data_IF_907906346874
#
_entry.id   IF_907906346874
#
_cell.length_a   1.000
_cell.length_b   1.000
_cell.length_c   1.000
_cell.angle_alpha   90.00
_cell.angle_beta   90.00
_cell.angle_gamma   90.00
#
_symmetry.space_group_name_H-M   'P 1'
#
loop_
_entity.id
_entity.type
_entity.pdbx_description
1 polymer ?
#
# COMPACT_ATOMS: atom_id res chain seq x y z
N UNK A 1 25.24 15.21 -12.44
CA UNK A 1 26.01 16.27 -11.51
C UNK A 1 27.26 14.96 -11.41
N UNK A 2 28.48 15.21 -11.26
CA UNK A 2 29.62 14.84 -11.09
C UNK A 2 29.91 14.32 -10.05
N UNK A 3 30.75 13.66 -9.68
CA UNK A 3 31.04 12.73 -8.23
C UNK A 3 31.16 13.78 -7.19
N UNK A 4 32.29 14.99 -7.99
CA UNK A 4 32.97 15.96 -7.18
C UNK A 4 32.16 16.86 -6.12
N UNK A 5 30.72 17.26 -7.56
CA UNK A 5 29.79 18.03 -7.28
C UNK A 5 28.92 17.83 -5.60
N UNK A 6 28.61 16.54 -6.08
CA UNK A 6 27.81 15.74 -5.29
C UNK A 6 27.81 15.97 -3.76
N UNK A 7 29.65 15.36 -3.63
CA UNK A 7 30.57 15.75 -2.27
C UNK A 7 30.00 16.83 -1.92
N UNK A 8 30.47 17.61 -2.55
CA UNK A 8 30.29 19.38 -2.26
C UNK A 8 29.03 20.07 -1.47
N UNK A 9 28.09 19.38 -2.62
CA UNK A 9 26.94 19.39 -1.84
C UNK A 9 26.26 19.12 -0.82
N UNK A 10 26.99 17.29 -0.31
CA UNK A 10 26.45 16.86 0.47
C UNK A 10 27.15 17.40 1.83
N UNK A 11 28.50 17.82 1.32
CA UNK A 11 29.19 18.34 2.39
C UNK A 11 28.74 20.16 3.02
N UNK A 12 28.19 20.50 2.25
CA UNK A 12 27.69 22.08 2.53
C UNK A 12 26.29 21.95 3.29
N UNK A 13 25.59 21.12 2.86
CA UNK A 13 24.61 20.41 3.62
C UNK A 13 24.09 20.16 5.13
N UNK A 14 25.36 18.90 5.11
CA UNK A 14 25.88 18.46 6.86
C UNK A 14 26.44 19.61 7.44
N UNK A 15 26.96 20.89 6.98
CA UNK A 15 27.55 21.68 7.58
C UNK A 15 26.08 22.68 8.34
N UNK A 16 25.57 22.63 7.85
CA UNK A 16 24.19 23.24 7.67
C UNK A 16 24.12 25.15 6.97
N UNK A 17 24.98 24.97 5.76
CA UNK A 17 25.50 25.64 5.02
C UNK A 17 24.48 26.10 3.90
N UNK A 18 23.93 25.05 3.80
CA UNK A 18 22.65 24.78 2.96
C UNK A 18 21.48 23.36 3.51
N UNK A 19 20.02 24.76 3.86
CA UNK A 19 19.11 23.99 4.53
C UNK A 19 18.62 22.88 3.56
N UNK A 20 18.42 22.67 2.43
CA UNK A 20 17.34 22.19 1.60
C UNK A 20 18.39 21.48 0.57
N UNK A 21 17.88 19.98 0.48
CA UNK A 21 18.47 19.10 -0.60
C UNK A 21 17.14 19.04 -1.51
N UNK A 22 17.48 18.87 -2.69
CA UNK A 22 16.30 18.46 -3.55
C UNK A 22 16.66 17.32 -4.40
N UNK A 23 16.36 15.87 -4.38
CA UNK A 23 17.53 14.84 -4.98
C UNK A 23 16.44 13.82 -5.41
N UNK A 24 16.90 12.86 -5.93
CA UNK A 24 15.96 11.65 -6.28
C UNK A 24 16.51 10.58 -5.24
N UNK A 25 16.18 9.08 -5.73
CA UNK A 25 16.14 7.90 -4.76
C UNK A 25 18.20 8.13 -4.45
N UNK A 26 18.84 8.52 -5.66
CA UNK A 26 20.34 8.40 -5.37
C UNK A 26 21.09 9.42 -4.62
N UNK A 27 20.62 9.91 -3.91
CA UNK A 27 20.59 10.38 -2.56
C UNK A 27 20.39 9.84 -1.28
N UNK A 28 20.54 8.58 -1.35
CA UNK A 28 20.06 7.76 -0.48
C UNK A 28 21.03 6.84 0.49
N UNK A 29 22.34 6.78 -0.27
CA UNK A 29 23.36 5.60 0.39
C UNK A 29 23.94 6.67 1.07
N UNK A 30 24.72 6.14 2.61
CA UNK A 30 25.83 6.91 3.11
C UNK A 30 25.65 8.17 3.80
N UNK A 31 24.05 8.70 3.74
CA UNK A 31 24.20 9.77 4.55
C UNK A 31 23.29 9.61 5.64
N UNK A 32 24.20 10.41 6.78
CA UNK A 32 24.05 10.21 8.30
C UNK A 32 24.21 11.80 9.13
N UNK A 33 22.81 12.56 8.20
CA UNK A 33 22.99 13.78 9.34
C UNK A 33 21.56 13.71 10.08
N UNK A 34 21.95 13.58 11.55
CA UNK A 34 21.32 13.18 12.84
C UNK A 34 19.88 14.36 12.98
N UNK A 35 20.08 15.18 12.29
CA UNK A 35 18.89 16.25 12.68
C UNK A 35 18.11 16.93 11.33
N UNK A 36 17.63 15.69 10.44
CA UNK A 36 16.48 16.00 9.46
C UNK A 36 15.63 16.18 9.96
N UNK A 37 14.92 17.48 10.01
CA UNK A 37 13.83 17.99 10.06
C UNK A 37 12.66 17.44 9.25
N UNK A 38 12.52 17.49 8.26
CA UNK A 38 11.69 17.20 7.34
C UNK A 38 12.16 16.11 6.14
N UNK A 39 11.09 15.26 5.35
CA UNK A 39 11.14 14.85 4.59
C UNK A 39 10.05 15.49 3.17
N UNK A 40 9.82 15.56 2.59
CA UNK A 40 9.34 15.98 1.50
C UNK A 40 9.41 15.16 0.11
N UNK A 41 8.27 14.42 -0.44
CA UNK A 41 8.13 13.63 -1.20
C UNK A 41 6.95 14.37 -2.10
N UNK A 42 7.79 14.89 -3.24
CA UNK A 42 7.16 15.61 -4.31
C UNK A 42 6.15 14.66 -5.36
N UNK A 43 6.54 13.59 -5.16
CA UNK A 43 6.08 12.30 -6.87
C UNK A 43 5.70 10.98 -5.57
N UNK A 44 5.02 10.22 -6.10
CA UNK A 44 4.31 9.25 -5.35
C UNK A 44 6.01 8.25 -5.53
N UNK A 45 6.14 7.51 -4.31
CA UNK A 45 6.96 6.54 -3.96
C UNK A 45 6.59 5.71 -4.90
N UNK A 46 7.55 4.44 -5.29
CA UNK A 46 6.96 3.11 -6.06
C UNK A 46 7.11 2.14 -5.41
N UNK A 47 6.64 2.46 -3.23
CA UNK A 47 6.67 1.65 -2.97
C UNK A 47 6.21 1.50 -1.26
N UNK A 48 5.68 1.49 -0.39
CA UNK A 48 5.68 1.49 0.65
C UNK A 48 7.28 1.79 2.22
N UNK A 49 7.92 0.33 0.97
CA UNK A 49 9.57 0.34 1.76
C UNK A 49 10.40 1.23 1.06
N UNK A 50 10.37 1.81 0.00
CA UNK A 50 11.06 2.97 -0.40
C UNK A 50 10.59 4.20 0.08
N UNK A 51 9.10 4.30 0.22
CA UNK A 51 8.59 5.54 1.20
C UNK A 51 9.25 5.59 2.60
N UNK A 52 9.26 4.58 3.17
CA UNK A 52 9.61 3.64 4.56
C UNK A 52 11.08 4.59 5.04
N UNK A 53 11.98 4.01 3.79
CA UNK A 53 13.64 3.87 4.29
C UNK A 53 13.59 5.95 4.13
N UNK A 54 13.06 6.06 3.20
CA UNK A 54 13.05 7.69 2.63
C UNK A 54 12.78 8.20 3.88
N UNK A 55 11.73 8.36 4.30
CA UNK A 55 11.27 9.01 5.88
C UNK A 55 12.13 9.00 6.83
N UNK A 56 12.45 7.92 6.56
CA UNK A 56 13.36 7.29 8.04
C UNK A 56 15.00 7.97 8.23
N UNK A 57 15.22 8.70 6.97
CA UNK A 57 16.18 9.98 7.34
C UNK A 57 15.83 11.00 8.21
N UNK A 58 14.55 11.31 8.49
CA UNK A 58 14.04 12.47 9.15
C UNK A 58 14.38 11.74 10.48
N UNK A 59 14.35 12.79 11.81
CA UNK A 59 14.35 12.45 13.32
C UNK A 59 15.15 11.59 13.76
N UNK A 60 16.52 11.48 13.02
CA UNK A 60 17.44 10.17 13.72
C UNK A 60 18.11 10.57 15.40
N UNK A 61 17.92 11.89 15.81
CA UNK A 61 18.23 12.59 17.04
C UNK A 61 16.95 12.24 17.76
N UNK A 62 15.90 11.53 17.42
CA UNK A 62 15.12 11.59 18.38
C UNK A 62 13.72 12.58 18.62
N UNK A 63 14.56 13.99 17.95
CA UNK A 63 13.47 15.22 17.85
C UNK A 63 12.38 14.66 16.89
N UNK A 64 11.71 16.23 17.00
CA UNK A 64 10.48 15.54 16.37
C UNK A 64 10.28 16.21 14.79
N UNK A 65 9.97 15.67 13.94
CA UNK A 65 10.59 15.41 12.26
C UNK A 65 9.03 15.20 11.49
N UNK A 66 9.26 15.41 10.35
CA UNK A 66 7.69 15.90 9.73
C UNK A 66 8.20 15.20 8.33
N UNK A 67 7.24 14.14 7.95
CA UNK A 67 7.37 13.22 6.25
C UNK A 67 5.99 14.09 5.90
N UNK A 68 6.35 14.54 4.76
CA UNK A 68 5.44 15.00 3.88
C UNK A 68 5.29 14.37 2.73
N UNK A 69 3.86 13.69 2.20
CA UNK A 69 3.56 13.04 0.47
C UNK A 69 2.85 14.13 0.04
N UNK A 70 2.94 14.53 -0.94
CA UNK A 70 2.42 15.07 -2.09
C UNK A 70 1.73 13.98 -3.13
N UNK A 71 0.83 13.84 -3.48
CA UNK A 71 -0.17 13.09 -3.97
C UNK A 71 -0.82 13.56 -5.10
N UNK A 72 -1.09 12.65 -6.06
CA UNK A 72 -2.10 12.85 -6.79
C UNK A 72 -1.73 11.55 -8.11
N UNK A 73 -3.15 11.23 -8.25
CA UNK A 73 -3.20 10.30 -9.10
C UNK A 73 -2.54 9.93 -10.51
N UNK A 74 -2.58 11.28 -11.26
CA UNK A 74 -1.73 11.07 -12.22
C UNK A 74 -0.11 10.80 -12.07
N UNK A 75 0.37 10.54 -10.75
CA UNK A 75 1.56 10.60 -10.83
C UNK A 75 1.62 8.85 -10.49
N UNK A 76 0.98 8.59 -10.23
CA UNK A 76 0.56 6.49 -10.22
C UNK A 76 0.75 6.22 -11.86
N UNK A 77 0.04 6.90 -12.38
CA UNK A 77 0.15 6.83 -14.73
C UNK A 77 1.23 6.87 -14.69
N UNK A 78 2.05 8.00 -14.75
CA UNK A 78 3.50 8.00 -14.72
C UNK A 78 4.63 7.23 -14.08
N UNK A 79 4.10 6.77 -13.25
CA UNK A 79 5.22 5.99 -12.72
C UNK A 79 5.19 4.37 -12.80
N UNK A 80 3.95 3.92 -13.16
CA UNK A 80 3.64 3.16 -13.68
C UNK A 80 4.25 2.62 -15.08
N UNK A 81 3.66 4.24 -16.07
CA UNK A 81 4.46 4.10 -17.56
C UNK A 81 6.11 3.94 -17.15
N UNK A 82 6.69 4.66 -16.41
CA UNK A 82 7.96 4.27 -16.54
C UNK A 82 8.27 2.80 -15.62
N UNK A 83 7.70 2.00 -15.14
CA UNK A 83 8.26 1.08 -14.73
C UNK A 83 7.74 -0.27 -15.71
N UNK A 84 7.41 -0.02 -16.80
CA UNK A 84 6.66 -0.64 -17.54
C UNK A 84 7.86 -0.36 -18.86
N UNK A 85 7.76 0.97 -19.34
CA UNK A 85 8.85 1.39 -19.95
C UNK A 85 10.82 0.47 -19.97
N UNK A 86 11.04 0.99 -18.28
CA UNK A 86 12.35 0.22 -17.81
C UNK A 86 12.87 -0.70 -18.03
N UNK A 87 11.68 -2.05 -18.21
CA UNK A 87 11.59 -2.87 -18.20
C UNK A 87 12.10 -3.61 -19.86
N UNK A 88 11.24 -2.66 -20.42
CA UNK A 88 11.67 -3.43 -22.34
C UNK A 88 12.63 -2.65 -22.68
N UNK A 89 13.48 -1.76 -22.00
CA UNK A 89 14.92 -1.27 -22.52
C UNK A 89 16.13 -2.19 -21.84
N UNK A 90 15.38 -2.66 -20.85
CA UNK A 90 16.64 -3.57 -19.98
C UNK A 90 16.66 -5.27 -21.15
N UNK A 91 15.38 -5.58 -22.16
CA UNK A 91 15.52 -6.47 -22.78
C UNK A 91 15.96 -6.53 -24.17
N UNK A 92 17.01 -5.12 -24.38
CA UNK A 92 17.75 -5.53 -26.18
C UNK A 92 18.67 -6.14 -26.43
N UNK A 93 19.30 -6.91 -25.12
CA UNK A 93 20.64 -7.41 -25.09
C UNK A 93 20.62 -9.11 -25.14
N UNK A 94 19.68 -10.03 -25.05
CA UNK A 94 19.54 -10.84 -24.78
C UNK A 94 18.32 -11.96 -25.68
N UNK A 95 19.05 -11.46 -27.29
CA UNK A 95 18.16 -11.66 -28.14
C UNK A 95 18.18 -13.45 -28.70
N UNK A 96 19.54 -14.02 -28.04
CA UNK A 96 20.21 -15.23 -28.32
C UNK A 96 19.93 -16.43 -27.65
N UNK A 97 19.09 -16.39 -26.35
CA UNK A 97 18.91 -17.38 -25.55
C UNK A 97 16.97 -17.25 -24.74
N UNK A 98 16.69 -18.05 -25.24
CA UNK A 98 15.71 -18.94 -24.28
C UNK A 98 14.75 -18.15 -23.87
N UNK A 99 13.11 -19.12 -23.93
CA UNK A 99 12.01 -19.07 -23.81
C UNK A 99 11.98 -18.92 -22.21
N UNK A 100 12.59 -19.22 -21.60
CA UNK A 100 12.67 -19.14 -20.00
C UNK A 100 12.94 -17.74 -19.40
N UNK A 101 13.03 -16.68 -19.94
CA UNK A 101 13.30 -15.61 -18.99
C UNK A 101 12.46 -14.56 -19.58
N UNK A 102 11.18 -14.79 -20.15
CA UNK A 102 10.62 -14.03 -20.24
C UNK A 102 9.33 -14.29 -18.92
N UNK A 103 9.52 -15.70 -18.33
CA UNK A 103 8.62 -15.58 -17.00
C UNK A 103 8.80 -15.14 -15.81
N UNK A 104 10.03 -14.61 -15.67
CA UNK A 104 10.98 -13.72 -14.77
C UNK A 104 10.44 -12.34 -14.79
N UNK A 105 10.75 -12.00 -15.80
CA UNK A 105 10.40 -10.47 -15.62
C UNK A 105 9.00 -9.93 -16.05
N UNK A 106 7.83 -11.22 -16.58
CA UNK A 106 5.92 -10.84 -15.75
C UNK A 106 6.02 -10.89 -14.59
N UNK A 107 6.86 -11.86 -13.48
CA UNK A 107 7.01 -11.85 -12.27
C UNK A 107 7.09 -10.30 -11.56
N UNK A 108 8.18 -9.78 -11.90
CA UNK A 108 8.96 -8.80 -11.69
C UNK A 108 8.38 -7.36 -11.90
N UNK A 109 7.32 -7.05 -12.78
CA UNK A 109 6.44 -6.14 -13.42
C UNK A 109 5.06 -6.21 -12.31
N UNK A 110 4.91 -7.39 -12.52
CA UNK A 110 3.56 -8.04 -11.56
C UNK A 110 4.05 -7.48 -10.53
N UNK A 111 4.97 -7.73 -9.33
CA UNK A 111 5.32 -7.05 -7.93
C UNK A 111 5.35 -5.86 -8.07
N UNK A 112 6.12 -4.78 -8.69
CA UNK A 112 6.26 -3.55 -9.00
C UNK A 112 4.81 -3.00 -9.16
N UNK A 113 3.74 -3.62 -9.64
CA UNK A 113 2.81 -2.97 -10.22
C UNK A 113 1.74 -2.76 -8.85
N UNK A 114 2.31 -4.11 -7.96
CA UNK A 114 1.35 -4.66 -6.17
C UNK A 114 1.74 -3.40 -5.70
N UNK A 115 2.99 -2.92 -6.00
CA UNK A 115 3.94 -1.84 -4.59
C UNK A 115 3.52 -1.14 -4.86
N UNK A 116 3.18 -0.42 -6.01
CA UNK A 116 2.79 1.04 -6.47
C UNK A 116 1.25 0.99 -6.52
N UNK A 117 0.34 -0.04 -6.59
CA UNK A 117 -0.77 -0.27 -5.73
C UNK A 117 -1.13 -0.03 -4.72
N UNK A 118 -0.40 -0.86 -3.99
CA UNK A 118 -0.44 -0.36 -2.35
C UNK A 118 -0.03 1.13 -1.94
N UNK A 119 1.22 1.31 -2.49
CA UNK A 119 1.33 3.03 -2.05
C UNK A 119 0.15 3.92 -2.52
N UNK A 120 -0.89 3.47 -3.62
CA UNK A 120 -1.44 4.47 -4.18
C UNK A 120 -3.12 3.95 -3.10
N UNK A 121 -2.91 2.76 -2.52
CA UNK A 121 -4.13 2.51 -1.60
C UNK A 121 -4.11 3.09 0.04
N UNK A 122 -2.25 3.69 -0.03
CA UNK A 122 -1.89 3.56 1.20
C UNK A 122 -1.86 5.48 0.98
N UNK A 123 -1.95 5.83 0.06
CA UNK A 123 -2.26 7.31 0.21
C UNK A 123 -3.50 7.82 -0.19
N UNK A 124 -4.59 7.14 -0.47
CA UNK A 124 -5.66 7.40 -0.85
C UNK A 124 -6.79 6.84 0.56
N UNK A 125 -5.83 6.39 1.28
CA UNK A 125 -6.72 6.00 2.59
C UNK A 125 -6.88 7.62 3.30
N UNK A 126 -7.67 7.62 4.07
CA UNK A 126 -7.60 9.23 4.49
C UNK A 126 -8.34 9.04 5.77
N UNK A 127 -8.84 7.44 6.58
CA UNK A 127 -9.38 6.75 7.74
C UNK A 127 -8.79 6.74 8.62
N UNK A 128 -7.80 5.36 8.60
CA UNK A 128 -7.11 4.41 8.65
C UNK A 128 -5.71 5.00 9.73
N UNK A 129 -5.29 5.12 11.11
CA UNK A 129 -4.32 5.86 11.42
C UNK A 129 -2.46 5.11 9.92
N UNK A 130 -2.15 6.19 9.64
CA UNK A 130 -0.57 6.02 9.03
C UNK A 130 0.34 5.20 9.41
N UNK A 131 0.31 4.82 10.87
CA UNK A 131 1.59 4.54 11.13
C UNK A 131 1.00 2.59 11.15
N UNK A 132 -0.33 2.84 11.42
CA UNK A 132 -1.23 1.37 11.70
C UNK A 132 -0.69 0.99 10.10
N UNK A 133 -0.93 1.73 9.14
CA UNK A 133 -0.74 1.04 7.63
C UNK A 133 0.66 0.65 7.13
N UNK A 134 1.35 1.70 7.81
CA UNK A 134 3.07 1.13 7.72
C UNK A 134 3.50 -0.15 8.34
N UNK A 135 3.29 -0.52 9.02
CA UNK A 135 3.52 -1.59 10.35
C UNK A 135 2.79 -2.43 9.82
N UNK A 136 1.75 -2.51 9.23
CA UNK A 136 0.87 -3.81 8.36
C UNK A 136 1.61 -3.79 7.41
N UNK A 137 1.91 -3.20 6.75
CA UNK A 137 2.96 -3.45 5.20
C UNK A 137 4.04 -4.34 5.44
N UNK A 138 5.03 -4.42 6.48
CA UNK A 138 6.10 -5.04 7.30
C UNK A 138 5.33 -6.21 8.56
N UNK A 139 4.31 -6.58 7.91
CA UNK A 139 3.83 -7.55 9.05
C UNK A 139 3.49 -7.35 10.61
N UNK A 140 3.79 -5.96 11.34
CA UNK A 140 3.74 -5.92 12.51
C UNK A 140 2.32 -5.11 12.74
N UNK A 141 2.23 -5.52 13.78
CA UNK A 141 0.47 -5.21 14.55
C UNK A 141 0.78 -3.96 15.06
N UNK A 142 -0.25 -3.23 15.28
CA UNK A 142 0.11 -1.82 16.16
C UNK A 142 -1.04 -1.31 16.00
N UNK A 143 -1.61 -1.02 17.42
CA UNK A 143 -2.89 0.00 17.85
C UNK A 143 -2.89 1.26 17.50
N UNK A 144 -3.61 1.63 16.75
CA UNK A 144 -3.83 2.78 16.26
C UNK A 144 -3.59 4.16 17.51
N UNK A 145 -4.32 3.69 18.59
CA UNK A 145 -4.58 4.39 19.85
C UNK A 145 -2.94 4.86 20.43
N UNK A 146 -1.94 4.46 19.97
CA UNK A 146 -0.70 4.49 20.19
C UNK A 146 -0.10 5.36 19.29
N UNK A 147 -0.71 6.11 18.55
CA UNK A 147 -0.41 7.07 17.23
C UNK A 147 0.31 8.24 18.12
N UNK A 148 -0.57 8.37 18.82
CA UNK A 148 -1.00 9.55 19.63
C UNK A 148 -0.59 11.04 18.74
N UNK A 149 -1.66 11.13 17.37
CA UNK A 149 -1.75 12.23 17.10
C UNK A 149 -0.89 12.45 16.47
N UNK A 150 0.30 11.47 15.79
CA UNK A 150 1.26 12.28 15.36
C UNK A 150 0.98 11.77 13.06
N UNK A 151 0.15 11.66 13.21
CA UNK A 151 -0.48 11.55 11.52
C UNK A 151 -1.51 12.11 10.91
N UNK A 152 -1.21 12.89 9.97
CA UNK A 152 -2.62 13.31 9.66
C UNK A 152 -3.76 12.91 9.39
N UNK A 153 -4.17 11.53 9.67
CA UNK A 153 -5.41 10.51 9.30
C UNK A 153 -5.91 10.80 11.05
N UNK A 154 -5.15 11.11 11.91
CA UNK A 154 -5.10 10.87 13.82
C UNK A 154 -5.54 12.31 13.83
N UNK A 155 -4.66 13.17 13.27
CA UNK A 155 -5.25 14.79 13.68
C UNK A 155 -6.59 15.36 12.75
N UNK A 156 -7.53 14.44 12.04
CA UNK A 156 -8.41 14.80 11.39
C UNK A 156 -9.45 14.66 12.36
N UNK A 157 -10.17 15.74 12.42
CA UNK A 157 -11.62 15.58 13.19
C UNK A 157 -12.25 15.07 12.22
N UNK A 158 -12.58 13.88 12.07
CA UNK A 158 -14.46 13.50 11.28
C UNK A 158 -15.04 13.27 11.88
N UNK A 159 -16.22 13.29 11.44
CA UNK A 159 -17.75 12.45 11.57
C UNK A 159 -17.39 11.32 11.07
N UNK A 160 -16.94 10.01 12.14
CA UNK A 160 -17.03 8.70 11.56
C UNK A 160 -18.29 8.14 11.81
N UNK A 161 -19.05 7.80 10.76
CA UNK A 161 -20.08 6.66 10.79
C UNK A 161 -19.45 5.13 10.66
N UNK A 162 -20.49 4.35 11.73
CA UNK A 162 -20.13 2.81 11.70
C UNK A 162 -20.83 2.03 11.28
N UNK A 163 -20.76 1.56 9.91
CA UNK A 163 -21.02 0.66 8.68
C UNK A 163 -20.77 -0.49 9.12
N UNK A 164 -21.86 -1.21 9.33
CA UNK A 164 -22.28 -2.44 9.53
C UNK A 164 -21.57 -3.44 7.77
N UNK A 165 -20.49 -3.66 7.87
CA UNK A 165 -20.00 -4.53 6.58
C UNK A 165 -19.62 -6.45 6.64
N UNK A 166 -20.20 -6.70 7.34
CA UNK A 166 -20.78 -8.10 7.45
C UNK A 166 -20.80 -9.31 6.74
N UNK A 167 -21.42 -8.59 5.42
CA UNK A 167 -21.66 -9.34 4.42
C UNK A 167 -20.44 -9.49 3.23
N UNK A 168 -20.02 -8.12 2.90
CA UNK A 168 -19.22 -7.92 2.37
C UNK A 168 -17.70 -8.51 2.83
N UNK A 169 -17.52 -8.84 4.35
CA UNK A 169 -16.36 -9.82 5.14
C UNK A 169 -16.56 -10.99 4.92
N UNK A 170 -17.96 -10.94 4.86
CA UNK A 170 -17.72 -13.05 4.20
C UNK A 170 -17.78 -13.18 3.16
N UNK A 171 -18.01 -12.41 2.37
CA UNK A 171 -17.91 -12.55 0.88
C UNK A 171 -16.14 -12.41 0.71
N UNK A 172 -15.45 -11.28 1.37
CA UNK A 172 -14.01 -11.53 1.18
C UNK A 172 -13.28 -12.62 1.82
N UNK A 173 -13.99 -13.55 2.68
CA UNK A 173 -13.25 -14.09 3.20
C UNK A 173 -13.37 -15.63 2.43
N UNK A 174 -14.57 -15.66 1.96
CA UNK A 174 -14.90 -17.00 0.77
C UNK A 174 -14.24 -16.73 -0.03
N UNK A 175 -14.27 -15.74 -1.02
CA UNK A 175 -13.42 -15.07 -2.11
C UNK A 175 -11.91 -15.66 -2.07
N UNK A 176 -10.87 -15.28 -0.93
CA UNK A 176 -9.85 -16.13 -0.77
C UNK A 176 -10.07 -17.37 -0.53
N UNK A 177 -10.79 -17.94 0.12
CA UNK A 177 -10.82 -19.66 -0.25
C UNK A 177 -11.20 -19.94 -1.72
N UNK A 178 -11.89 -19.58 -2.49
CA UNK A 178 -12.01 -19.98 -3.97
C UNK A 178 -11.09 -19.67 -4.69
N UNK A 179 -10.26 -18.24 -4.62
CA UNK A 179 -8.98 -18.07 -5.36
C UNK A 179 -7.55 -19.31 -4.53
N UNK A 180 -7.73 -19.99 -3.66
CA UNK A 180 -7.07 -21.13 -3.28
C UNK A 180 -6.07 -20.51 -2.10
N UNK A 181 -6.03 -19.30 -1.78
CA UNK A 181 -5.20 -18.64 -1.23
C UNK A 181 -3.86 -18.29 -0.97
N UNK A 182 -3.45 -18.39 -2.44
CA UNK A 182 -2.37 -18.09 -3.29
C UNK A 182 -2.07 -16.78 -3.45
N UNK A 183 -2.79 -15.63 -3.35
CA UNK A 183 -3.13 -14.11 -3.75
C UNK A 183 -3.07 -13.14 -2.98
N UNK A 184 -2.64 -11.80 -3.35
CA UNK A 184 -2.29 -10.38 -2.25
C UNK A 184 -3.67 -9.88 -2.06
N UNK A 185 -3.67 -9.04 -1.32
CA UNK A 185 -4.79 -8.38 -0.91
C UNK A 185 -5.12 -7.51 -2.22
N UNK A 186 -4.15 -6.98 -2.71
CA UNK A 186 -4.35 -6.10 -4.20
C UNK A 186 -5.37 -6.77 -5.17
N UNK A 187 -5.01 -8.36 -5.57
CA UNK A 187 -5.63 -8.61 -6.50
C UNK A 187 -6.63 -9.36 -6.05
N UNK A 188 -7.04 -10.39 -4.61
CA UNK A 188 -7.98 -10.30 -3.89
C UNK A 188 -9.50 -9.25 -4.24
N UNK A 189 -9.48 -7.50 -4.05
CA UNK A 189 -9.72 -6.29 -4.20
C UNK A 189 -10.07 -6.66 -6.19
N UNK A 190 -9.16 -6.97 -6.64
CA UNK A 190 -9.50 -6.29 -8.34
C UNK A 190 -10.57 -7.32 -8.95
N UNK A 191 -10.61 -8.50 -8.20
CA UNK A 191 -11.51 -9.73 -8.29
C UNK A 191 -13.14 -9.43 -7.43
N UNK A 192 -13.30 -8.92 -6.93
CA UNK A 192 -14.06 -8.60 -5.84
C UNK A 192 -15.06 -7.37 -6.84
N UNK A 193 -14.23 -6.69 -6.62
CA UNK A 193 -14.55 -5.46 -7.92
C UNK A 193 -14.95 -5.30 -9.08
N UNK A 194 -14.53 -6.89 -9.77
CA UNK A 194 -14.51 -6.87 -11.12
C UNK A 194 -14.07 -6.28 -12.01
N UNK A 195 -12.70 -6.26 -11.80
CA UNK A 195 -11.38 -6.10 -12.71
C UNK A 195 -11.26 -7.46 -13.56
N UNK A 196 -11.27 -6.61 -14.82
CA UNK A 196 -11.10 -7.50 -16.28
C UNK A 196 -9.30 -7.49 -16.55
N UNK A 197 -8.50 -7.21 -15.84
CA UNK A 197 -7.23 -7.07 -15.87
C UNK A 197 -6.17 -8.42 -16.30
N UNK A 198 -5.55 -8.26 -17.52
CA UNK A 198 -4.86 -9.57 -17.57
C UNK A 198 -4.70 -10.55 -16.40
N UNK A 199 -4.22 -10.15 -15.60
CA UNK A 199 -3.45 -10.84 -14.15
C UNK A 199 -4.83 -11.82 -13.82
N UNK A 200 -6.09 -11.32 -13.74
CA UNK A 200 -7.58 -11.82 -13.17
C UNK A 200 -7.81 -13.04 -14.60
N UNK A 201 -7.78 -12.48 -15.94
CA UNK A 201 -7.86 -13.59 -16.75
C UNK A 201 -7.57 -14.61 -17.04
N UNK A 202 -5.41 -14.34 -16.70
CA UNK A 202 -4.91 -15.59 -16.34
C UNK A 202 -4.68 -16.46 -15.60
N UNK A 203 -5.79 -16.28 -14.34
CA UNK A 203 -6.15 -17.12 -13.60
C UNK A 203 -7.40 -17.16 -13.54
N UNK A 204 -8.32 -17.11 -14.46
CA UNK A 204 -9.33 -17.57 -14.73
C UNK A 204 -10.55 -17.00 -13.09
N UNK A 205 -10.02 -15.92 -12.78
CA UNK A 205 -10.87 -15.42 -11.87
C UNK A 205 -12.26 -14.58 -12.36
N UNK A 206 -12.47 -14.14 -13.32
CA UNK A 206 -13.66 -13.72 -13.54
C UNK A 206 -14.81 -14.48 -13.84
N UNK A 207 -14.47 -15.87 -13.59
CA UNK A 207 -15.70 -16.69 -13.62
C UNK A 207 -16.30 -17.20 -12.37
N UNK A 208 -15.42 -16.99 -11.51
CA UNK A 208 -15.95 -16.99 -9.98
C UNK A 208 -16.96 -16.19 -9.63
N UNK A 209 -18.31 -17.00 -9.09
CA UNK A 209 -19.66 -16.29 -8.68
C UNK A 209 -19.47 -15.04 -7.91
N UNK A 210 -18.30 -14.62 -6.99
CA UNK A 210 -17.99 -13.57 -6.54
C UNK A 210 -17.24 -12.63 -6.88
N UNK A 211 -17.09 -12.45 -8.37
CA UNK A 211 -16.71 -11.56 -9.23
C UNK A 211 -17.05 -10.78 -9.49
N UNK A 212 -16.74 -9.31 -9.32
CA UNK A 212 -17.65 -8.15 -9.28
C UNK A 212 -19.21 -8.04 -7.89
N UNK A 213 -18.93 -8.37 -7.21
CA UNK A 213 -20.02 -8.60 -6.04
C UNK A 213 -19.78 -7.37 -5.18
N UNK A 214 -18.38 -6.84 -4.95
CA UNK A 214 -17.79 -5.50 -4.58
C UNK A 214 -18.60 -4.55 -4.78
N UNK A 215 -18.74 -4.50 -6.55
CA UNK A 215 -18.25 -3.49 -7.32
C UNK A 215 -19.58 -2.22 -7.26
N UNK A 216 -20.27 -2.14 -6.15
CA UNK A 216 -21.12 -1.30 -5.49
C UNK A 216 -20.57 -0.51 -3.91
N UNK A 217 -19.38 -1.31 -4.04
CA UNK A 217 -18.18 -0.63 -2.90
C UNK A 217 -17.45 0.28 -3.47
N UNK A 218 -16.99 1.75 -3.02
CA UNK A 218 -15.79 2.11 -3.06
C UNK A 218 -14.60 1.12 -2.90
N UNK A 219 -13.32 1.78 -4.15
CA UNK A 219 -12.38 0.77 -4.38
C UNK A 219 -11.41 0.88 -2.28
N UNK A 220 -11.43 2.11 -1.89
CA UNK A 220 -11.24 2.19 -0.73
C UNK A 220 -11.96 1.29 0.43
N UNK A 221 -12.80 2.38 0.38
CA UNK A 221 -14.00 0.79 1.81
C UNK A 221 -13.77 -0.54 1.47
N UNK A 222 -13.64 -1.44 -0.04
CA UNK A 222 -13.33 -2.73 -0.29
C UNK A 222 -12.07 -3.35 0.24
N UNK A 223 -11.04 -2.37 0.24
CA UNK A 223 -9.64 -2.30 0.57
C UNK A 223 -9.56 -2.29 1.94
N UNK A 224 -10.55 -1.62 2.61
CA UNK A 224 -10.39 -1.44 4.09
C UNK A 224 -11.32 -2.24 5.00
N UNK A 225 -12.31 -2.85 4.66
CA UNK A 225 -12.67 -3.77 4.61
C UNK A 225 -11.85 -5.31 4.92
N UNK A 226 -10.87 -5.60 3.47
CA UNK A 226 -10.08 -6.32 3.53
C UNK A 226 -9.37 -6.51 4.37
N UNK A 227 -8.44 -5.27 4.64
CA UNK A 227 -7.80 -4.78 5.69
C UNK A 227 -7.58 -5.32 7.04
N UNK A 228 -9.27 -4.43 7.34
CA UNK A 228 -10.08 -4.84 9.11
C UNK A 228 -9.67 -6.72 9.12
N UNK A 229 -10.34 -7.29 8.43
CA UNK A 229 -10.16 -8.56 8.35
C UNK A 229 -8.39 -9.27 8.52
N UNK A 230 -7.73 -8.75 7.85
CA UNK A 230 -6.13 -8.60 8.80
C UNK A 230 -5.58 -8.47 9.86
N UNK A 231 -6.35 -7.77 10.44
CA UNK A 231 -5.97 -6.81 11.74
C UNK A 231 -7.12 -7.91 12.88
N UNK A 232 -7.96 -7.94 12.47
CA UNK A 232 -8.67 -8.95 13.59
C UNK A 232 -8.25 -10.41 12.93
N UNK A 233 -7.81 -10.74 12.65
CA UNK A 233 -7.00 -12.48 12.29
C UNK A 233 -7.86 -12.92 11.11
N UNK A 234 -9.27 -13.07 11.24
CA UNK A 234 -10.26 -13.43 9.99
C UNK A 234 -9.63 -13.96 8.94
N UNK A 235 -8.32 -12.89 8.67
CA UNK A 235 -7.33 -13.51 7.44
C UNK A 235 -6.28 -12.82 7.89
N UNK A 236 -4.94 -13.90 7.54
CA UNK A 236 -3.51 -14.05 7.85
C UNK A 236 -2.83 -13.51 6.82
N UNK A 237 -1.96 -12.53 6.51
CA UNK A 237 -1.16 -12.17 5.53
C UNK A 237 0.22 -12.98 5.75
N UNK A 238 0.46 -13.96 5.12
CA UNK A 238 1.70 -14.60 5.01
C UNK A 238 2.70 -13.68 4.40
N UNK A 239 3.61 -13.31 5.19
CA UNK A 239 4.74 -11.95 4.62
C UNK A 239 5.95 -12.53 4.43
N UNK A 240 6.41 -12.83 3.11
CA UNK A 240 7.93 -13.05 2.81
C UNK A 240 8.49 -11.61 2.33
N UNK A 241 9.69 -11.73 3.68
CA UNK A 241 10.67 -10.85 3.08
C UNK A 241 11.81 -11.04 2.12
N UNK A 242 12.08 -10.81 1.07
CA UNK A 242 13.12 -11.02 0.29
C UNK A 242 14.38 -10.19 0.83
N UNK A 243 15.56 -11.01 1.26
CA UNK A 243 17.01 -10.19 1.55
C UNK A 243 17.33 -9.57 0.75
N UNK A 244 17.41 -9.69 -0.49
CA UNK A 244 18.00 -8.55 -1.45
C UNK A 244 17.06 -7.56 -1.84
N UNK A 245 17.23 -6.77 -1.67
CA UNK A 245 16.38 -5.40 -1.90
C UNK A 245 14.76 -5.11 -0.93
N UNK A 246 14.62 -5.33 -0.30
CA UNK A 246 14.08 -5.34 1.29
C UNK A 246 12.55 -5.39 0.74
N UNK A 247 12.13 -6.05 -0.48
CA UNK A 247 10.93 -6.34 -1.15
C UNK A 247 10.02 -7.07 -0.63
N UNK A 248 8.65 -6.53 -0.13
CA UNK A 248 7.55 -7.90 0.65
C UNK A 248 6.85 -7.98 -0.42
N UNK A 249 6.80 -9.54 0.00
CA UNK A 249 5.19 -10.01 -0.63
C UNK A 249 4.51 -10.71 0.24
N UNK A 250 3.29 -10.45 -0.15
CA UNK A 250 2.04 -11.05 0.90
C UNK A 250 1.24 -11.71 0.26
N UNK A 251 0.56 -12.60 1.10
CA UNK A 251 -0.26 -13.62 0.05
C UNK A 251 -1.55 -13.90 1.64
N UNK A 252 -2.75 -13.54 0.97
CA UNK A 252 -3.52 -14.18 2.00
C UNK A 252 -4.10 -15.23 2.58
N UNK A 253 -4.25 -15.52 3.90
CA UNK A 253 -4.65 -16.99 4.22
C UNK A 253 -6.27 -16.74 4.93
N UNK A 254 -6.83 -18.07 5.43
CA UNK A 254 -7.87 -17.59 6.06
C UNK A 254 -7.64 -18.30 6.98
N UNK A 255 -7.91 -17.80 8.20
CA UNK A 255 -8.20 -18.06 9.34
C UNK A 255 -9.08 -19.29 9.38
N UNK A 256 -9.14 -20.17 9.51
CA UNK A 256 -10.58 -20.99 9.30
C UNK A 256 -11.31 -21.04 10.84
N UNK A 257 -10.50 -20.98 11.87
CA UNK A 257 -11.57 -20.58 13.67
C UNK A 257 -12.06 -19.30 13.30
N UNK A 258 -11.85 -18.26 13.31
CA UNK A 258 -12.37 -16.99 13.32
C UNK A 258 -13.03 -17.03 11.93
N UNK A 259 -12.78 -17.25 10.47
CA UNK A 259 -13.70 -17.63 9.71
C UNK A 259 -15.15 -18.12 10.07
N UNK A 260 -15.15 -19.36 10.64
CA UNK A 260 -16.62 -20.18 11.29
C UNK A 260 -17.41 -18.91 11.86
N UNK A 261 -17.01 -18.31 13.12
CA UNK A 261 -17.48 -17.69 13.57
C UNK A 261 -18.06 -16.40 12.84
N UNK A 262 -17.69 -15.99 11.71
CA UNK A 262 -18.39 -15.24 11.05
C UNK A 262 -19.22 -15.37 9.77
N UNK A 263 -18.81 -16.56 9.57
CA UNK A 263 -20.13 -17.81 8.90
C UNK A 263 -21.25 -17.43 9.87
N UNK A 264 -20.81 -18.25 11.24
CA UNK A 264 -22.13 -18.34 12.09
C UNK A 264 -23.11 -17.40 12.14
N UNK A 265 -22.27 -16.10 12.09
CA UNK A 265 -23.38 -14.99 12.34
C UNK A 265 -22.69 -14.36 14.06
N UNK A 266 -22.42 -15.20 14.61
CA UNK A 266 -21.56 -15.17 15.79
C UNK A 266 -20.99 -13.86 16.07
N UNK A 267 -20.43 -13.29 15.19
CA UNK A 267 -19.60 -11.67 14.82
C UNK A 267 -19.19 -10.90 14.11
N UNK A 268 -20.23 -9.99 14.05
CA UNK A 268 -20.26 -8.77 13.08
C UNK A 268 -19.12 -8.02 13.01
N UNK A 269 -19.10 -7.36 11.80
CA UNK A 269 -17.89 -6.74 11.38
C UNK A 269 -18.24 -5.24 11.22
N UNK A 270 -18.58 -4.18 12.00
CA UNK A 270 -18.68 -2.78 12.17
C UNK A 270 -17.41 -2.16 11.52
N UNK A 271 -17.09 -0.89 10.52
CA UNK A 271 -16.28 0.01 10.32
C UNK A 271 -16.89 1.43 10.50
N UNK A 272 -15.56 1.89 10.73
CA UNK A 272 -15.97 3.78 11.12
C UNK A 272 -15.36 3.46 9.55
N UNK A 273 -16.67 4.58 9.03
CA UNK A 273 -16.44 5.54 7.61
C UNK A 273 -16.58 6.40 7.54
N UNK A 274 -15.71 7.65 6.65
CA UNK A 274 -16.53 8.89 6.23
C UNK A 274 -17.21 9.09 5.63
N UNK A 275 -18.46 9.98 6.44
CA UNK A 275 -19.74 10.30 5.29
C UNK A 275 -18.81 10.90 4.13
N UNK A 276 -20.04 10.04 3.30
CA UNK A 276 -20.05 10.62 1.70
C UNK A 276 -20.45 12.10 1.55
N UNK A 277 -20.89 13.27 1.12
CA UNK A 277 -21.37 14.45 0.89
C UNK A 277 -23.07 13.66 0.72
N UNK A 278 -23.21 12.83 0.33
CA UNK A 278 -24.87 12.31 -0.33
C UNK A 278 -25.71 12.13 0.82
N UNK A 279 -24.20 10.57 1.94
CA UNK A 279 -24.58 10.54 3.27
C UNK A 279 -25.17 11.30 4.59
N UNK A 280 -24.25 12.57 4.18
CA UNK A 280 -24.79 13.63 4.86
C UNK A 280 -26.02 14.43 4.44
N UNK A 281 -26.63 14.27 3.63
CA UNK A 281 -28.06 15.12 3.41
C UNK A 281 -29.07 13.97 4.05
N UNK A 282 -28.83 13.08 3.87
CA UNK A 282 -29.87 11.98 4.17
C UNK A 282 -30.21 12.06 5.77
N UNK A 283 -28.74 12.43 6.39
CA UNK A 283 -28.50 13.20 8.01
C UNK A 283 -29.36 13.69 8.59
N UNK A 284 -29.34 14.55 7.60
CA UNK A 284 -29.66 15.85 8.20
C UNK A 284 -31.22 16.37 7.75
N UNK A 285 -31.67 15.15 7.23
CA UNK A 285 -33.14 15.37 7.18
C UNK A 285 -34.04 14.14 7.69
N UNK A 286 -33.04 13.97 9.05
CA UNK A 286 -34.18 12.87 10.00
C UNK A 286 -33.32 13.88 11.40
#
# INVERSE_FOLDING_TARGET
MDAAQRSFVQRQWSKDEVNIICATVAFGMGINKPDVRFVIHHSLPKSIEGYHQECGRAGRDGQRASCVLYYSYSDYIRVKHMIIQGQAEQSPWTAGCGRNNMKNSDGILEKNTENLLRMVSYSENDVDCRRLLQLLHFGEKFDSGNCGNTCDNCLKIKTLVEKDVTESAKQLVELVKLTGQHFSSSHILEVYRGSLSQFVKRHRHESLSLHGAGKHLAKGEASRILRHLVIEDFLAEDVKKSDIYGSVSSVLKVNESKAYNLRSGEQRIVLRCSLSLSMLLEHMFH
#
